data_IF_849595185073
#
_entry.id   IF_849595185073
#
_cell.length_a   1.000
_cell.length_b   1.000
_cell.length_c   1.000
_cell.angle_alpha   90.00
_cell.angle_beta   90.00
_cell.angle_gamma   90.00
#
_symmetry.space_group_name_H-M   'P 1'
#
loop_
_entity.id
_entity.type
_entity.pdbx_description
1 polymer ?
#
# COMPACT_ATOMS: atom_id res chain seq x y z
N UNK A 1 18.74 5.93 -5.30
CA UNK A 1 17.70 5.11 -5.12
C UNK A 1 16.44 5.58 -4.22
N UNK A 2 17.60 5.85 -3.16
CA UNK A 2 16.57 6.75 -2.03
C UNK A 2 16.24 8.33 -2.43
N UNK A 3 15.04 8.64 -3.05
CA UNK A 3 14.71 9.50 -3.72
C UNK A 3 13.97 10.60 -2.34
N UNK A 4 13.97 10.04 -1.05
CA UNK A 4 13.25 10.94 -0.21
C UNK A 4 14.35 10.72 0.61
N UNK A 5 15.89 10.72 0.97
CA UNK A 5 16.55 10.46 1.83
C UNK A 5 16.50 8.86 2.65
N UNK A 6 17.69 8.20 3.51
CA UNK A 6 17.36 7.29 4.54
C UNK A 6 17.68 7.14 5.73
N UNK A 7 16.71 6.30 5.96
CA UNK A 7 17.31 5.54 7.82
C UNK A 7 18.90 5.26 7.96
N UNK A 8 19.38 5.15 8.41
CA UNK A 8 20.50 4.12 8.89
C UNK A 8 20.28 2.46 8.81
N UNK A 9 18.95 2.33 9.25
CA UNK A 9 18.50 0.61 8.72
C UNK A 9 18.18 0.32 7.22
N UNK A 10 17.49 1.98 6.90
CA UNK A 10 17.61 1.77 5.34
C UNK A 10 18.81 1.27 4.71
N UNK A 11 19.60 1.94 4.59
CA UNK A 11 21.16 1.87 4.56
C UNK A 11 21.83 0.29 4.77
N UNK A 12 21.69 0.02 6.00
CA UNK A 12 21.63 -1.40 6.54
C UNK A 12 21.32 -2.35 5.64
N UNK A 13 19.88 -2.39 5.45
CA UNK A 13 19.20 -3.21 4.20
C UNK A 13 19.42 -3.22 2.83
N UNK A 14 20.06 -1.78 2.21
CA UNK A 14 20.23 -2.22 1.43
C UNK A 14 21.28 -1.86 0.90
N UNK A 15 22.88 -1.64 1.49
CA UNK A 15 24.03 -1.38 1.20
C UNK A 15 24.71 -2.77 2.25
N UNK A 16 24.02 -3.20 3.00
CA UNK A 16 25.06 -4.03 3.78
C UNK A 16 24.23 -5.64 3.25
N UNK A 17 23.65 -6.19 2.84
CA UNK A 17 22.79 -7.02 2.39
C UNK A 17 23.49 -8.46 2.52
N UNK A 18 24.42 -8.62 2.30
CA UNK A 18 25.56 -9.47 2.75
C UNK A 18 26.62 -9.93 4.25
N UNK A 19 26.11 -8.58 4.88
CA UNK A 19 27.47 -8.46 5.91
C UNK A 19 28.48 -8.54 5.62
N UNK A 20 29.40 -8.33 4.55
CA UNK A 20 30.58 -7.95 3.76
C UNK A 20 31.13 -6.66 3.83
N UNK A 21 30.31 -6.03 4.13
CA UNK A 21 31.13 -4.50 4.30
C UNK A 21 32.09 -4.84 5.10
N UNK A 22 33.70 -4.36 4.79
CA UNK A 22 35.06 -4.25 6.29
C UNK A 22 34.48 -2.66 6.27
N UNK A 23 33.39 -2.18 7.01
CA UNK A 23 33.09 -1.06 6.86
C UNK A 23 31.91 -0.52 7.75
N UNK A 24 32.18 -0.15 8.91
CA UNK A 24 31.40 0.35 10.24
C UNK A 24 30.21 1.43 9.77
N UNK A 25 29.14 0.79 9.67
CA UNK A 25 27.75 1.78 8.37
C UNK A 25 28.24 3.15 8.88
N UNK A 26 27.96 3.22 10.68
CA UNK A 26 27.45 4.48 11.35
C UNK A 26 29.10 5.41 11.00
N UNK A 27 29.97 5.14 10.96
CA UNK A 27 31.21 5.85 10.22
C UNK A 27 31.24 5.70 9.19
N UNK A 28 30.83 5.16 8.37
CA UNK A 28 30.81 5.32 7.30
C UNK A 28 30.04 6.40 6.28
N UNK A 29 28.71 6.68 7.38
CA UNK A 29 27.37 7.41 6.98
C UNK A 29 28.36 8.89 7.56
N UNK A 30 28.58 8.92 8.81
CA UNK A 30 29.26 10.18 9.51
C UNK A 30 29.96 10.92 8.86
N UNK A 31 31.21 9.99 8.04
CA UNK A 31 32.01 10.51 7.29
C UNK A 31 31.89 10.99 5.55
N UNK A 32 30.59 10.63 4.87
CA UNK A 32 29.78 11.53 4.31
C UNK A 32 29.05 12.61 4.39
N UNK A 33 28.89 12.88 6.13
CA UNK A 33 28.20 14.01 6.49
C UNK A 33 29.51 14.76 6.75
N UNK A 34 30.19 14.77 7.23
CA UNK A 34 31.43 15.38 7.63
C UNK A 34 32.27 15.83 6.32
N UNK A 35 32.36 14.91 4.90
CA UNK A 35 32.97 15.37 3.30
C UNK A 35 31.65 16.21 3.08
N UNK A 36 30.17 16.61 3.22
CA UNK A 36 29.22 17.02 3.13
C UNK A 36 28.65 16.60 1.63
N UNK A 37 28.69 15.26 1.61
CA UNK A 37 28.01 14.25 1.06
C UNK A 37 26.47 13.95 1.17
N UNK A 38 26.58 13.56 2.03
CA UNK A 38 25.16 13.98 3.02
C UNK A 38 24.71 14.47 3.71
N UNK A 39 23.76 15.00 4.34
CA UNK A 39 22.90 15.70 5.29
C UNK A 39 22.69 15.19 6.44
N UNK A 40 22.58 15.33 8.13
CA UNK A 40 21.58 14.61 8.84
C UNK A 40 20.72 15.49 9.10
N UNK A 41 20.12 15.21 9.10
CA UNK A 41 18.14 15.82 9.45
C UNK A 41 17.71 15.24 10.64
N UNK A 42 17.34 15.10 11.91
CA UNK A 42 16.66 15.26 13.16
C UNK A 42 15.39 15.27 12.99
N UNK A 43 15.18 13.78 13.09
CA UNK A 43 13.20 13.92 12.95
C UNK A 43 12.42 14.06 14.35
N UNK A 44 11.10 14.36 13.97
CA UNK A 44 10.46 14.87 15.58
C UNK A 44 10.37 13.56 15.66
N UNK A 45 10.47 12.06 15.71
CA UNK A 45 10.89 11.15 16.46
C UNK A 45 11.94 10.68 17.07
N UNK A 46 13.13 11.80 17.11
CA UNK A 46 14.17 11.57 17.27
C UNK A 46 15.09 10.36 16.29
N UNK A 47 14.73 9.89 15.20
CA UNK A 47 15.76 9.31 14.29
C UNK A 47 16.28 10.23 13.45
N UNK A 48 17.54 9.72 13.12
CA UNK A 48 17.97 10.58 12.28
C UNK A 48 18.26 10.02 10.73
N UNK A 49 17.63 11.43 9.87
CA UNK A 49 17.30 10.91 8.74
C UNK A 49 18.85 11.40 7.54
N UNK A 50 19.33 10.48 6.61
CA UNK A 50 20.56 11.46 5.99
C UNK A 50 19.81 11.53 4.59
N UNK A 51 20.10 12.79 4.25
CA UNK A 51 19.24 13.85 2.66
C UNK A 51 20.51 13.81 1.65
N UNK A 52 20.89 13.56 0.46
CA UNK A 52 21.64 13.69 -0.67
C UNK A 52 21.53 15.07 -1.33
N UNK A 53 22.05 15.76 -1.57
CA UNK A 53 21.59 17.01 -2.69
C UNK A 53 21.75 16.11 -4.06
N UNK A 54 20.66 16.63 -4.66
CA UNK A 54 20.28 16.19 -5.96
C UNK A 54 21.16 16.04 -6.92
N UNK A 55 22.42 17.11 -7.15
CA UNK A 55 23.51 17.02 -7.89
C UNK A 55 24.58 15.98 -7.57
N UNK A 56 24.36 15.56 -6.40
CA UNK A 56 25.32 14.28 -5.81
C UNK A 56 24.67 12.95 -5.99
N UNK A 57 22.85 13.14 -6.22
CA UNK A 57 22.62 11.89 -6.07
C UNK A 57 22.73 11.40 -7.54
N UNK A 58 22.44 11.84 -8.34
CA UNK A 58 22.49 12.00 -10.38
C UNK A 58 23.97 11.55 -10.40
N UNK A 59 25.36 12.19 -9.54
CA UNK A 59 26.59 11.34 -9.88
C UNK A 59 26.33 10.02 -9.24
N UNK A 60 25.80 9.72 -7.83
CA UNK A 60 25.92 8.56 -7.18
C UNK A 60 25.05 7.30 -8.25
N UNK A 61 24.52 8.10 -8.84
CA UNK A 61 23.46 7.29 -9.36
C UNK A 61 23.95 6.46 -10.94
N UNK A 62 24.78 7.56 -11.29
CA UNK A 62 25.41 7.61 -12.41
C UNK A 62 27.09 6.38 -12.31
N UNK A 63 27.59 6.28 -11.35
CA UNK A 63 28.13 5.67 -10.56
C UNK A 63 27.66 3.99 -10.71
N UNK A 64 26.60 4.10 -10.23
CA UNK A 64 25.64 2.95 -9.83
C UNK A 64 25.91 2.18 -11.18
N UNK A 65 24.92 2.34 -11.85
CA UNK A 65 24.73 2.60 -12.76
C UNK A 65 26.06 1.92 -14.22
N UNK A 66 27.01 2.81 -13.70
CA UNK A 66 28.31 1.96 -14.21
C UNK A 66 28.74 0.56 -13.42
N UNK A 67 28.34 0.11 -12.09
CA UNK A 67 29.15 -0.39 -11.67
C UNK A 67 27.81 -2.12 -11.89
N UNK A 68 28.45 -3.00 -11.73
CA UNK A 68 27.83 -4.42 -11.42
C UNK A 68 27.01 -4.91 -10.49
N UNK A 69 27.01 -3.95 -9.67
CA UNK A 69 25.87 -3.85 -8.55
C UNK A 69 24.37 -3.35 -8.66
N UNK A 70 24.00 -2.25 -9.56
CA UNK A 70 22.77 -1.36 -9.85
C UNK A 70 21.51 -2.45 -9.40
N UNK A 71 21.49 -3.57 -10.35
CA UNK A 71 20.03 -4.61 -9.89
C UNK A 71 20.01 -5.01 -8.70
N UNK A 72 21.25 -5.57 -8.00
CA UNK A 72 21.34 -6.06 -7.01
C UNK A 72 20.69 -4.99 -5.87
N UNK A 73 21.38 -3.73 -6.07
CA UNK A 73 21.01 -2.68 -4.92
C UNK A 73 19.58 -2.40 -5.29
N UNK A 74 19.13 -2.20 -6.35
CA UNK A 74 17.58 -2.35 -7.14
C UNK A 74 17.02 -2.33 -6.28
N UNK A 75 16.95 -4.47 -6.72
CA UNK A 75 16.58 -5.51 -5.67
C UNK A 75 16.31 -4.95 -3.90
N UNK A 76 17.59 -4.96 -3.32
CA UNK A 76 17.10 -4.60 -2.31
C UNK A 76 16.63 -3.61 -1.68
N UNK A 77 16.93 -2.20 -1.94
CA UNK A 77 16.27 -1.29 -1.91
C UNK A 77 14.26 -1.82 -2.61
N UNK A 78 13.85 -2.09 -3.51
CA UNK A 78 12.57 -2.44 -3.28
C UNK A 78 12.34 -3.64 -2.24
N UNK A 79 12.59 -4.38 -1.87
CA UNK A 79 12.69 -5.70 -0.74
C UNK A 79 12.71 -4.47 0.81
N UNK A 80 13.80 -3.78 0.97
CA UNK A 80 13.42 -2.86 2.24
C UNK A 80 11.80 -2.18 2.04
N UNK A 81 11.75 -1.24 0.89
CA UNK A 81 10.41 -0.53 0.59
C UNK A 81 9.12 -1.83 0.91
N UNK A 82 9.19 -3.16 0.51
CA UNK A 82 8.14 -3.79 0.59
C UNK A 82 7.92 -4.46 2.34
N UNK A 83 9.22 -4.69 2.84
CA UNK A 83 8.88 -5.31 3.89
C UNK A 83 8.57 -4.28 5.19
N UNK A 84 9.27 -2.99 4.85
CA UNK A 84 8.74 -1.77 5.14
C UNK A 84 6.96 -1.13 5.67
N UNK A 85 6.58 -1.83 3.83
CA UNK A 85 5.04 -1.66 3.80
C UNK A 85 4.04 -2.69 4.68
N UNK A 86 4.75 -3.35 4.57
CA UNK A 86 3.74 -4.37 5.07
C UNK A 86 3.78 -4.91 6.50
N UNK A 87 5.33 -4.79 7.23
CA UNK A 87 5.44 -4.48 8.64
C UNK A 87 4.04 -3.53 9.00
N UNK A 88 4.26 -2.47 8.78
CA UNK A 88 3.62 -1.07 9.37
C UNK A 88 2.42 -1.16 8.70
N UNK A 89 1.68 -2.08 7.82
CA UNK A 89 0.44 -2.22 7.27
C UNK A 89 -0.28 -3.43 7.85
N UNK A 90 0.59 -4.28 9.14
CA UNK A 90 0.45 -5.45 10.00
C UNK A 90 0.28 -5.19 11.46
N UNK A 91 0.89 -3.99 11.53
CA UNK A 91 0.35 -3.38 13.25
C UNK A 91 -0.51 -2.67 13.03
N UNK A 92 -1.60 -3.09 13.79
CA UNK A 92 -3.36 -2.70 14.42
C UNK A 92 -3.52 -2.21 15.57
N UNK A 93 -2.37 -1.64 16.06
CA UNK A 93 -2.36 -0.49 17.07
C UNK A 93 -3.11 0.52 16.89
N UNK A 94 -3.80 0.74 17.02
CA UNK A 94 -4.67 2.15 16.84
C UNK A 94 -4.16 3.59 17.32
N UNK A 95 -2.96 3.27 18.36
CA UNK A 95 -2.40 4.30 19.08
C UNK A 95 -1.65 5.48 18.13
N UNK A 96 -0.78 4.75 17.06
CA UNK A 96 0.64 4.94 16.45
C UNK A 96 0.25 5.55 14.72
N UNK A 97 -1.21 5.61 14.09
CA UNK A 97 -1.94 5.55 13.25
C UNK A 97 -1.58 7.40 12.25
N UNK A 98 -0.61 8.03 13.01
CA UNK A 98 -0.48 9.54 12.66
C UNK A 98 0.86 9.19 12.49
N UNK A 99 1.62 8.88 13.73
CA UNK A 99 3.31 8.34 13.22
C UNK A 99 3.39 7.69 11.64
N UNK A 100 2.82 6.67 11.60
CA UNK A 100 2.68 5.69 10.47
C UNK A 100 2.67 6.33 9.80
N UNK A 101 1.57 7.11 9.09
CA UNK A 101 1.65 7.93 8.43
C UNK A 101 2.30 9.00 7.86
N UNK A 102 3.13 9.42 9.21
CA UNK A 102 4.50 10.48 8.62
C UNK A 102 5.43 10.00 8.22
N UNK A 103 5.68 8.51 8.81
CA UNK A 103 6.54 7.80 8.47
C UNK A 103 6.95 7.41 6.51
N UNK A 104 5.52 6.66 6.18
CA UNK A 104 5.37 6.79 5.00
C UNK A 104 5.50 8.15 3.81
N UNK A 105 4.87 9.01 4.67
CA UNK A 105 4.85 9.92 3.69
C UNK A 105 6.84 10.71 3.63
N UNK A 106 7.73 10.18 4.44
CA UNK A 106 9.06 10.40 4.36
C UNK A 106 9.49 9.24 3.49
N UNK A 107 9.33 8.39 3.48
CA UNK A 107 9.36 7.10 2.63
C UNK A 107 8.89 7.13 1.36
N UNK A 108 7.69 8.00 1.16
CA UNK A 108 6.36 7.93 -0.74
C UNK A 108 7.65 7.94 -1.22
N UNK A 109 9.02 8.65 -1.59
CA UNK A 109 9.54 9.03 -2.72
C UNK A 109 10.34 7.48 -2.98
N UNK A 110 11.09 6.81 -2.53
CA UNK A 110 12.04 5.35 -1.95
C UNK A 110 10.39 4.62 -2.48
N UNK A 111 9.09 4.38 -1.93
CA UNK A 111 8.16 3.79 -2.51
C UNK A 111 7.84 3.92 -3.62
N UNK A 112 7.77 5.06 -4.16
CA UNK A 112 7.57 5.36 -5.45
C UNK A 112 9.01 4.81 -6.51
N UNK A 113 10.15 4.89 -6.29
CA UNK A 113 11.08 4.04 -7.09
C UNK A 113 11.59 2.40 -7.06
N UNK A 114 10.69 1.94 -5.69
CA UNK A 114 10.70 0.55 -5.51
C UNK A 114 9.62 -0.45 -6.63
N UNK A 115 8.16 0.58 -6.26
CA UNK A 115 7.55 0.52 -7.55
C UNK A 115 7.85 0.27 -8.72
N UNK A 116 8.17 1.84 -9.27
CA UNK A 116 8.41 1.98 -10.85
C UNK A 116 9.42 0.49 -11.48
N UNK A 117 10.74 0.66 -10.48
CA UNK A 117 11.64 -1.04 -10.20
C UNK A 117 11.07 -2.47 -10.34
N UNK A 118 10.02 -2.81 -9.83
CA UNK A 118 9.36 -3.94 -9.41
C UNK A 118 8.15 -3.66 -10.97
N UNK A 119 7.73 -2.83 -11.56
CA UNK A 119 7.12 -2.66 -13.15
C UNK A 119 8.03 -2.70 -14.18
N UNK A 120 8.81 -2.10 -14.25
CA UNK A 120 10.01 -2.63 -15.62
C UNK A 120 11.00 -3.63 -15.02
N UNK A 121 11.29 -4.90 -14.26
CA UNK A 121 11.64 -6.11 -14.02
C UNK A 121 11.17 -6.91 -14.53
N UNK A 122 9.41 -6.64 -13.85
CA UNK A 122 7.98 -7.33 -14.35
C UNK A 122 7.84 -8.27 -13.14
N UNK A 123 8.66 -7.77 -12.11
CA UNK A 123 8.30 -8.55 -10.63
C UNK A 123 6.81 -8.55 -9.81
N UNK A 124 6.24 -9.13 -10.60
CA UNK A 124 4.63 -8.97 -10.64
C UNK A 124 3.90 -8.92 -8.67
N UNK A 125 5.19 -10.24 -7.72
CA UNK A 125 4.48 -10.62 -6.52
C UNK A 125 4.75 -9.15 -5.70
N UNK A 126 6.05 -9.23 -5.68
CA UNK A 126 6.67 -7.94 -4.94
C UNK A 126 5.65 -6.89 -5.30
N UNK A 127 5.77 -6.24 -6.05
CA UNK A 127 4.75 -5.16 -6.95
C UNK A 127 3.37 -5.30 -6.31
N UNK A 128 2.77 -6.34 -6.84
CA UNK A 128 1.59 -6.39 -6.08
C UNK A 128 1.28 -6.58 -4.59
N UNK A 129 1.79 -7.02 -3.76
CA UNK A 129 2.16 -7.04 -2.76
C UNK A 129 2.70 -5.41 -1.70
N UNK A 130 3.54 -4.70 -2.21
CA UNK A 130 3.87 -3.25 -1.99
C UNK A 130 2.53 -2.61 -2.38
N UNK A 131 1.98 -2.57 -3.37
CA UNK A 131 1.16 -1.80 -4.05
C UNK A 131 -0.24 -1.84 -3.18
N UNK A 132 -0.35 -3.22 -2.77
CA UNK A 132 -1.59 -3.49 -1.87
C UNK A 132 -1.34 -3.02 -0.38
N UNK A 133 0.06 -2.71 0.23
CA UNK A 133 0.16 -2.09 1.11
C UNK A 133 0.25 -0.31 1.47
N UNK A 134 0.39 0.06 0.19
CA UNK A 134 0.38 1.44 0.73
C UNK A 134 -1.02 1.87 0.45
N UNK A 135 -2.02 1.23 0.14
CA UNK A 135 -3.21 1.60 -0.29
C UNK A 135 -3.80 2.23 0.74
N UNK A 136 -3.49 1.95 2.26
CA UNK A 136 -4.12 3.01 3.18
C UNK A 136 -3.55 4.47 3.21
N UNK A 137 -2.44 4.41 3.05
CA UNK A 137 -1.77 5.47 2.74
C UNK A 137 -2.43 6.54 1.86
N UNK A 138 -2.27 5.98 -0.01
CA UNK A 138 -2.53 7.00 -0.30
C UNK A 138 -4.36 7.45 -0.38
N UNK A 139 -4.99 6.49 0.26
CA UNK A 139 -6.31 6.82 0.33
C UNK A 139 -6.58 8.26 1.32
N UNK A 140 -5.72 7.60 2.61
CA UNK A 140 -5.75 8.63 3.75
C UNK A 140 -5.53 9.84 3.29
N UNK A 141 -4.27 9.93 2.53
CA UNK A 141 -3.25 10.89 2.15
C UNK A 141 -3.79 11.93 0.81
N UNK A 142 -4.78 11.16 0.42
CA UNK A 142 -5.39 11.85 -0.99
C UNK A 142 -4.95 11.27 -2.15
N UNK A 143 -3.73 10.57 -2.42
CA UNK A 143 -2.79 10.07 -3.54
C UNK A 143 -3.50 9.09 -4.19
N UNK A 144 -4.78 9.30 -4.26
CA UNK A 144 -6.05 8.46 -5.23
C UNK A 144 -5.68 7.76 -6.46
N UNK A 145 -5.37 8.90 -7.19
CA UNK A 145 -5.33 9.16 -8.81
C UNK A 145 -3.71 8.09 -9.10
N UNK A 146 -2.75 8.37 -8.09
CA UNK A 146 -1.22 8.20 -8.13
C UNK A 146 -1.52 6.42 -7.56
N UNK A 147 -1.75 6.12 -6.42
CA UNK A 147 -2.44 4.86 -6.04
C UNK A 147 -2.88 3.67 -7.42
N UNK A 148 -3.89 4.61 -7.96
CA UNK A 148 -4.76 3.69 -8.79
C UNK A 148 -3.83 3.25 -10.07
N UNK A 149 -3.18 4.73 -10.58
CA UNK A 149 -2.10 4.50 -11.62
C UNK A 149 -1.35 3.22 -11.56
N UNK A 150 -0.37 3.29 -10.02
CA UNK A 150 0.72 1.99 -9.90
C UNK A 150 -0.05 0.81 -10.08
N UNK A 151 -0.78 0.97 -9.03
CA UNK A 151 -1.73 -0.59 -9.33
C UNK A 151 -2.36 -1.32 -10.34
N UNK A 152 -2.89 -0.58 -11.46
CA UNK A 152 -3.06 -0.88 -12.77
C UNK A 152 -2.40 -1.36 -13.30
N UNK A 153 -0.75 -0.30 -13.49
CA UNK A 153 0.14 -0.91 -13.95
C UNK A 153 0.60 -1.93 -13.78
N UNK A 154 0.24 -2.33 -12.65
CA UNK A 154 0.81 -3.58 -11.63
C UNK A 154 0.28 -4.96 -11.85
N UNK A 155 -1.02 -4.92 -12.39
CA UNK A 155 -1.88 -5.65 -12.96
C UNK A 155 -2.01 -6.00 -14.02
N UNK A 156 -1.12 -5.27 -14.31
CA UNK A 156 -0.99 -5.67 -16.19
C UNK A 156 0.40 -6.44 -16.51
N UNK A 157 1.28 -6.45 -15.06
CA UNK A 157 2.62 -7.03 -15.69
C UNK A 157 2.26 -8.30 -15.49
N UNK A 158 3.76 -8.85 -16.67
CA UNK A 158 3.31 -10.45 -16.83
C UNK A 158 3.90 -11.01 -15.42
N UNK A 159 3.18 -12.71 -15.44
CA UNK A 159 2.18 -13.22 -14.54
C UNK A 159 1.79 -12.74 -13.16
N UNK A 160 1.16 -11.25 -12.95
CA UNK A 160 0.03 -10.55 -12.23
C UNK A 160 -1.00 -11.38 -12.22
N UNK A 161 -1.83 -12.23 -13.50
CA UNK A 161 -2.92 -12.55 -13.76
C UNK A 161 -3.20 -13.76 -13.06
N UNK A 162 -1.86 -14.98 -12.46
CA UNK A 162 -2.49 -15.69 -11.51
C UNK A 162 -3.78 -15.12 -10.37
N UNK A 163 -4.71 -15.88 -9.99
CA UNK A 163 -5.47 -15.91 -9.29
C UNK A 163 -4.91 -15.85 -7.39
N UNK A 164 -4.10 -14.78 -6.72
CA UNK A 164 -3.14 -14.73 -5.69
C UNK A 164 -3.75 -13.90 -4.62
N UNK A 165 -3.46 -14.41 -3.55
CA UNK A 165 -3.92 -13.22 -2.55
C UNK A 165 -3.34 -11.62 -2.88
N UNK A 166 -1.76 -11.57 -3.64
CA UNK A 166 -1.91 -10.33 -3.38
C UNK A 166 -2.34 -9.42 -4.64
N UNK A 167 -2.64 -10.31 -5.97
CA UNK A 167 -3.59 -10.12 -6.86
C UNK A 167 -5.10 -9.34 -6.63
N UNK A 168 -5.65 -10.49 -5.85
CA UNK A 168 -7.06 -9.89 -4.78
C UNK A 168 -6.81 -8.72 -3.87
N UNK A 169 -5.59 -8.32 -3.20
CA UNK A 169 -5.78 -7.43 -2.65
C UNK A 169 -5.52 -5.99 -3.33
N UNK A 170 -4.67 -6.15 -4.33
CA UNK A 170 -4.30 -5.14 -4.92
C UNK A 170 -5.19 -4.86 -6.13
N UNK A 171 -6.35 -5.64 -6.40
CA UNK A 171 -7.59 -5.24 -7.33
C UNK A 171 -8.71 -5.14 -6.28
N UNK A 172 -8.76 -4.65 -5.06
CA UNK A 172 -9.41 -4.47 -3.86
C UNK A 172 -9.38 -3.11 -3.72
N UNK A 173 -7.80 -2.50 -3.34
CA UNK A 173 -7.65 -1.42 -3.31
C UNK A 173 -7.30 -0.58 -4.28
N UNK A 174 -7.21 -1.10 -5.87
CA UNK A 174 -7.79 -0.37 -7.32
C UNK A 174 -8.70 0.23 -7.20
N UNK A 175 -9.87 -0.65 -7.05
CA UNK A 175 -10.96 -0.34 -7.01
C UNK A 175 -11.46 0.23 -6.39
N UNK A 176 -11.26 0.65 -4.48
CA UNK A 176 -11.69 1.47 -4.06
C UNK A 176 -11.59 2.77 -3.96
N UNK A 177 -9.88 3.32 -4.58
CA UNK A 177 -9.91 4.24 -5.13
C UNK A 177 -10.56 4.29 -6.06
N UNK A 178 -10.77 3.53 -7.07
CA UNK A 178 -11.49 4.11 -8.15
C UNK A 178 -13.35 4.71 -7.93
N UNK A 179 -13.53 3.85 -7.38
CA UNK A 179 -14.73 4.57 -5.96
C UNK A 179 -14.43 6.08 -5.46
N UNK A 180 -13.74 6.24 -5.07
CA UNK A 180 -13.27 7.59 -3.85
C UNK A 180 -13.44 8.10 -5.41
N UNK A 181 -12.51 8.30 -6.49
CA UNK A 181 -12.51 9.04 -7.67
C UNK A 181 -14.45 8.82 -8.41
N UNK A 182 -15.08 8.84 -8.22
CA UNK A 182 -17.10 8.76 -8.68
C UNK A 182 -16.43 7.29 -10.19
N UNK A 183 -15.33 6.44 -10.34
CA UNK A 183 -15.23 5.90 -11.16
C UNK A 183 -16.06 4.16 -10.67
N UNK A 184 -17.12 4.40 -10.41
CA UNK A 184 -18.00 3.31 -10.12
C UNK A 184 -17.86 2.30 -11.03
N UNK A 185 -17.28 2.18 -12.39
CA UNK A 185 -17.63 1.23 -13.25
C UNK A 185 -16.69 0.25 -13.18
N UNK A 186 -15.25 1.15 -13.00
CA UNK A 186 -14.14 0.92 -12.99
C UNK A 186 -14.14 0.01 -11.41
N UNK A 187 -14.62 0.38 -10.65
CA UNK A 187 -14.65 0.21 -9.27
C UNK A 187 -15.39 -1.08 -9.53
N UNK A 188 -16.59 -1.67 -9.61
CA UNK A 188 -17.25 -2.38 -9.35
C UNK A 188 -16.52 -3.96 -10.32
N UNK A 189 -15.90 -3.29 -11.61
CA UNK A 189 -15.03 -4.32 -12.47
C UNK A 189 -14.08 -5.05 -11.87
N UNK A 190 -13.40 -3.98 -11.09
CA UNK A 190 -12.34 -4.38 -10.05
C UNK A 190 -12.80 -5.43 -8.80
N UNK A 191 -13.96 -5.20 -8.17
CA UNK A 191 -13.80 -5.33 -6.65
C UNK A 191 -14.56 -6.61 -7.37
N UNK A 192 -15.35 -6.87 -8.32
CA UNK A 192 -15.96 -8.47 -8.66
C UNK A 192 -14.75 -9.25 -9.03
N UNK A 193 -13.89 -8.86 -9.96
CA UNK A 193 -12.74 -9.35 -10.07
C UNK A 193 -11.90 -10.39 -8.72
N UNK A 194 -11.64 -9.43 -7.61
CA UNK A 194 -11.48 -9.91 -6.20
C UNK A 194 -12.31 -10.60 -5.72
N UNK A 195 -13.45 -10.64 -5.97
CA UNK A 195 -14.85 -11.15 -5.51
C UNK A 195 -14.48 -12.73 -5.68
N UNK A 196 -14.61 -12.76 -6.85
CA UNK A 196 -14.52 -14.35 -7.61
C UNK A 196 -12.68 -14.85 -7.54
N UNK A 197 -11.86 -13.92 -6.98
CA UNK A 197 -10.47 -15.15 -6.78
C UNK A 197 -10.35 -15.15 -5.52
N UNK A 198 -11.62 -14.26 -4.68
CA UNK A 198 -11.30 -14.38 -3.26
C UNK A 198 -12.28 -15.61 -2.73
N UNK A 199 -13.76 -15.92 -3.78
CA UNK A 199 -14.21 -17.23 -3.74
C UNK A 199 -13.39 -18.39 -3.65
N UNK A 200 -12.27 -18.42 -5.13
CA UNK A 200 -11.44 -19.21 -5.75
C UNK A 200 -10.70 -19.58 -4.53
N UNK A 201 -10.02 -18.52 -4.08
CA UNK A 201 -9.59 -19.03 -3.02
C UNK A 201 -9.92 -20.06 -1.78
N UNK A 202 -11.14 -19.52 -1.36
CA UNK A 202 -12.25 -19.99 0.12
C UNK A 202 -11.49 -18.67 1.04
N UNK A 203 -11.42 -17.76 0.94
CA UNK A 203 -10.94 -16.42 1.65
C UNK A 203 -12.00 -15.54 2.02
N UNK A 204 -13.23 -16.45 2.61
CA UNK A 204 -14.44 -15.71 3.39
C UNK A 204 -14.28 -13.89 3.99
N UNK A 205 -12.98 -13.92 4.36
CA UNK A 205 -12.72 -12.38 5.00
C UNK A 205 -12.48 -11.86 3.36
N UNK A 206 -11.71 -11.77 2.61
CA UNK A 206 -12.04 -11.57 1.04
C UNK A 206 -13.18 -11.21 0.38
N UNK A 207 -13.85 -12.49 0.73
CA UNK A 207 -15.60 -12.24 -0.12
C UNK A 207 -16.13 -11.05 0.81
N UNK A 208 -16.09 -11.08 1.97
CA UNK A 208 -17.15 -10.22 3.02
C UNK A 208 -16.50 -8.52 2.43
N UNK A 209 -15.44 -8.56 2.72
CA UNK A 209 -14.84 -7.17 2.27
C UNK A 209 -15.16 -6.77 0.89
N UNK A 210 -15.26 -7.86 -0.26
CA UNK A 210 -15.58 -7.44 -1.73
C UNK A 210 -17.08 -7.17 -1.99
N UNK A 211 -17.94 -7.67 -1.05
CA UNK A 211 -19.39 -7.44 -0.78
C UNK A 211 -19.57 -6.05 -0.14
N UNK A 212 -18.63 -5.68 0.76
CA UNK A 212 -19.34 -4.64 1.51
C UNK A 212 -18.85 -3.27 0.49
N UNK A 213 -17.91 -3.17 -0.16
CA UNK A 213 -17.03 -1.93 -1.12
C UNK A 213 -18.05 -2.16 -2.27
N UNK A 214 -18.58 -3.18 -2.72
CA UNK A 214 -19.97 -3.36 -3.80
C UNK A 214 -21.28 -2.33 -3.40
N UNK A 215 -21.21 -2.86 -2.10
CA UNK A 215 -22.67 -2.36 -1.51
C UNK A 215 -22.55 -0.88 -1.27
N UNK A 216 -20.91 -0.42 -0.99
CA UNK A 216 -20.70 1.10 -0.65
C UNK A 216 -20.78 2.03 -2.08
N UNK A 217 -20.55 1.04 -3.41
CA UNK A 217 -20.46 1.88 -4.71
C UNK A 217 -21.94 1.82 -5.04
N UNK A 218 -23.07 0.62 -4.20
CA UNK A 218 -24.34 0.88 -4.84
C UNK A 218 -25.08 1.95 -4.25
N UNK A 219 -24.82 1.94 -3.05
CA UNK A 219 -25.34 3.46 -1.78
C UNK A 219 -24.84 4.56 -2.76
N UNK A 220 -23.70 4.82 -3.10
CA UNK A 220 -23.13 6.05 -3.73
C UNK A 220 -23.83 6.39 -4.80
N UNK A 221 -23.81 5.15 -5.81
CA UNK A 221 -25.04 5.26 -7.04
C UNK A 221 -26.23 5.60 -6.64
N UNK A 222 -27.02 5.59 -5.38
CA UNK A 222 -28.26 5.54 -5.22
C UNK A 222 -28.95 4.56 -5.62
N UNK A 223 -28.77 3.15 -5.47
CA UNK A 223 -29.09 1.77 -5.39
C UNK A 223 -28.52 1.14 -4.57
N UNK A 224 -29.93 1.76 -3.61
CA UNK A 224 -30.16 1.69 -1.84
C UNK A 224 -30.76 0.18 -1.88
N UNK A 225 -31.18 -0.69 -3.63
CA UNK A 225 -31.98 -2.12 -3.20
C UNK A 225 -31.27 -2.83 -2.94
N UNK A 226 -29.82 -2.65 -4.26
CA UNK A 226 -28.27 -3.84 -4.20
C UNK A 226 -27.11 -3.65 -2.99
N UNK A 227 -27.71 -2.27 -2.67
CA UNK A 227 -26.52 -2.05 -1.21
C UNK A 227 -26.79 -2.42 -0.13
N UNK A 228 -28.78 -2.95 0.27
CA UNK A 228 -28.63 -3.77 1.00
C UNK A 228 -28.73 -4.89 1.44
N UNK A 229 -28.87 -5.80 -0.06
CA UNK A 229 -28.77 -7.02 0.12
C UNK A 229 -27.09 -7.26 0.08
N UNK A 230 -26.39 -6.47 -0.48
CA UNK A 230 -24.64 -6.72 -0.82
C UNK A 230 -24.21 -6.73 0.59
N UNK A 231 -24.72 -5.38 1.63
CA UNK A 231 -24.61 -5.21 3.16
C UNK A 231 -24.61 -6.92 4.19
N UNK A 232 -25.67 -6.86 4.06
CA UNK A 232 -26.52 -7.75 4.46
C UNK A 232 -25.90 -9.28 4.51
N UNK A 233 -25.23 -10.02 3.05
CA UNK A 233 -24.40 -10.50 2.57
C UNK A 233 -23.31 -11.03 3.29
N UNK A 234 -22.45 -9.53 3.43
CA UNK A 234 -21.37 -8.90 3.92
C UNK A 234 -21.12 -9.01 5.47
N UNK A 235 -21.98 -9.24 6.33
CA UNK A 235 -23.12 -8.83 7.70
C UNK A 235 -22.91 -10.31 8.15
N UNK A 236 -23.51 -11.47 6.96
CA UNK A 236 -23.37 -12.69 7.83
C UNK A 236 -22.13 -13.09 7.82
N UNK A 237 -21.57 -13.10 6.55
CA UNK A 237 -19.80 -13.68 6.82
C UNK A 237 -18.86 -13.42 7.75
N UNK A 238 -18.80 -11.82 8.33
CA UNK A 238 -18.67 -10.87 9.10
C UNK A 238 -18.73 -11.47 10.52
N UNK A 239 -20.26 -11.90 11.08
CA UNK A 239 -20.79 -13.04 12.04
C UNK A 239 -20.33 -14.17 11.66
N UNK A 240 -20.17 -15.30 11.22
CA UNK A 240 -18.91 -16.33 10.51
C UNK A 240 -17.97 -16.08 11.38
N UNK A 241 -16.82 -15.32 10.83
CA UNK A 241 -15.88 -14.78 10.84
C UNK A 241 -15.34 -14.36 12.61
N UNK A 242 -16.63 -13.78 13.19
CA UNK A 242 -16.48 -13.14 14.61
C UNK A 242 -15.73 -12.14 15.15
N UNK A 243 -15.58 -11.45 13.63
CA UNK A 243 -14.79 -9.98 14.01
C UNK A 243 -16.07 -9.18 13.98
N UNK A 244 -15.94 -8.56 15.72
CA UNK A 244 -17.05 -7.68 15.93
C UNK A 244 -17.09 -6.27 15.78
N UNK A 245 -16.01 -6.15 15.05
CA UNK A 245 -15.43 -4.93 14.55
C UNK A 245 -16.10 -4.43 13.26
N UNK A 246 -16.07 -5.11 12.19
CA UNK A 246 -16.79 -5.59 10.89
C UNK A 246 -17.72 -5.73 10.98
N UNK A 247 -18.42 -6.36 12.02
CA UNK A 247 -20.22 -6.68 12.18
C UNK A 247 -20.68 -4.94 12.50
N UNK A 248 -20.00 -4.61 13.68
CA UNK A 248 -20.46 -3.05 13.73
C UNK A 248 -20.22 -2.36 12.38
N UNK A 249 -19.17 -2.06 12.08
CA UNK A 249 -18.97 -1.20 10.60
C UNK A 249 -20.36 -1.57 9.56
N UNK A 250 -20.33 -3.24 9.25
CA UNK A 250 -21.81 -3.26 8.78
C UNK A 250 -22.78 -3.08 9.15
N UNK A 251 -23.27 -3.25 10.29
CA UNK A 251 -24.55 -2.56 10.59
C UNK A 251 -24.58 -1.06 10.67
N UNK A 252 -23.45 -0.37 10.63
CA UNK A 252 -23.72 1.05 11.00
C UNK A 252 -23.84 1.69 9.19
N UNK A 253 -23.24 0.87 8.08
CA UNK A 253 -23.63 1.32 7.19
C UNK A 253 -24.97 0.98 6.45
N UNK A 254 -25.88 -0.16 6.79
CA UNK A 254 -27.02 -0.73 6.76
C UNK A 254 -27.57 0.04 7.38
N UNK A 255 -27.75 0.91 8.90
CA UNK A 255 -28.14 2.20 9.29
C UNK A 255 -28.10 3.47 7.95
N UNK A 256 -27.70 3.96 7.46
CA UNK A 256 -27.51 4.76 6.53
C UNK A 256 -27.87 4.56 5.49
N UNK A 257 -27.87 3.42 4.75
CA UNK A 257 -28.85 2.93 3.14
C UNK A 257 -29.84 3.16 4.05
N UNK A 258 -31.01 2.47 5.17
CA UNK A 258 -31.86 2.80 5.62
C UNK A 258 -32.72 4.71 5.61
N UNK A 259 -31.48 4.80 6.23
CA UNK A 259 -31.69 6.82 6.58
C UNK A 259 -32.74 7.02 5.26
N UNK A 260 -31.29 6.49 4.02
CA UNK A 260 -31.29 7.48 2.87
C UNK A 260 -32.91 7.30 1.77
N UNK A 261 -33.60 5.48 2.54
CA UNK A 261 -34.95 5.01 2.21
C UNK A 261 -35.70 6.22 3.08
N UNK A 262 -36.00 7.04 3.84
CA UNK A 262 -36.89 7.63 5.00
C UNK A 262 -37.17 6.32 5.64
N UNK A 263 -36.91 5.34 5.87
CA UNK A 263 -37.53 4.17 6.89
C UNK A 263 -36.99 4.80 7.85
N UNK A 264 -37.03 5.77 9.03
CA UNK A 264 -36.58 5.58 10.24
C UNK A 264 -36.86 4.83 11.52
N UNK A 265 -38.44 4.25 11.23
CA UNK A 265 -38.12 2.97 12.56
C UNK A 265 -36.82 1.91 12.49
N UNK A 266 -36.91 1.59 11.22
CA UNK A 266 -35.60 0.57 10.85
C UNK A 266 -34.56 0.72 11.04
N UNK A 267 -33.87 1.97 11.20
CA UNK A 267 -32.54 2.90 11.42
C UNK A 267 -32.20 3.29 12.94
N UNK A 268 -32.74 2.93 14.03
CA UNK A 268 -32.50 2.69 15.22
C UNK A 268 -32.31 1.23 15.95
#
# INVERSE_FOLDING_TARGET
MFGGGCSLEGVEAVCDTKRDLDLDLLDGMASMVDKSLLQQVEQANGESRFVMLETIREYAREKLEASSEETLTKRAHAAYCLVLAEEEAADQSGTEAAERLERFALEHDNFRAGLEWLIETGDAEWGLRLGAALFRFWETREYLAEGRDRLGKLLKVAGAAAPTKARARALFAAGVLAGEQGDYASADALIRENLDIARQLRDKQGVAVSLNALAVNARDQGDVAVANSLFEESLVLWRELGDQKAVARSLSNLANVVKLQGDYPRAR
#
